data_IF_617383775760
#
_entry.id   IF_617383775760
#
_cell.length_a   1.000
_cell.length_b   1.000
_cell.length_c   1.000
_cell.angle_alpha   90.00
_cell.angle_beta   90.00
_cell.angle_gamma   90.00
#
_symmetry.space_group_name_H-M   'P 1'
#
loop_
_entity.id
_entity.type
_entity.pdbx_description
1 polymer ?
#
# COMPACT_ATOMS: atom_id res chain seq x y z
N UNK A 1 21.71 34.97 -5.95
CA UNK A 1 21.44 34.42 -4.44
C UNK A 1 20.40 33.21 -4.95
N UNK A 2 20.93 31.51 -4.82
CA UNK A 2 19.81 31.27 -4.71
C UNK A 2 18.48 30.86 -3.80
N UNK A 3 17.29 30.58 -4.15
CA UNK A 3 16.51 30.54 -3.42
C UNK A 3 16.31 29.29 -2.26
N UNK A 4 16.53 29.85 -1.12
CA UNK A 4 16.82 28.78 -0.11
C UNK A 4 15.07 27.91 0.20
N UNK A 5 14.87 26.92 -0.64
CA UNK A 5 13.64 26.45 -0.85
C UNK A 5 13.69 24.89 0.30
N UNK A 6 12.58 25.11 0.88
CA UNK A 6 12.09 24.44 2.02
C UNK A 6 11.02 22.98 1.87
N UNK A 7 11.37 21.33 1.39
CA UNK A 7 10.81 20.89 1.08
C UNK A 7 10.01 20.14 2.17
N UNK A 8 9.00 19.55 2.51
CA UNK A 8 8.19 18.63 3.74
C UNK A 8 7.23 18.24 3.06
N UNK A 9 6.64 17.00 4.08
CA UNK A 9 5.27 16.34 3.86
C UNK A 9 4.17 17.27 4.52
N UNK A 10 3.19 17.50 3.99
CA UNK A 10 1.76 17.48 4.87
C UNK A 10 1.08 16.14 5.10
N UNK A 11 1.68 15.43 6.22
CA UNK A 11 0.86 14.04 6.65
C UNK A 11 -0.21 14.46 7.00
N UNK A 12 -1.10 15.52 7.35
CA UNK A 12 -2.19 15.89 7.40
C UNK A 12 -3.61 15.93 6.04
N UNK A 13 -2.81 16.43 5.10
CA UNK A 13 -3.42 16.12 3.92
C UNK A 13 -3.05 14.70 2.86
N UNK A 14 -1.98 14.14 3.53
CA UNK A 14 -1.37 12.77 2.56
C UNK A 14 -2.43 11.80 2.74
N UNK A 15 -2.61 11.05 2.45
CA UNK A 15 -3.62 9.61 2.77
C UNK A 15 -3.24 8.40 1.81
N UNK A 16 -2.67 7.04 2.77
CA UNK A 16 -2.89 6.11 2.06
C UNK A 16 -4.33 5.31 2.02
N UNK A 17 -4.75 4.08 1.29
CA UNK A 17 -5.92 3.46 1.01
C UNK A 17 -4.97 2.08 0.70
N UNK A 18 -6.13 1.20 1.03
CA UNK A 18 -5.72 -0.17 0.98
C UNK A 18 -6.79 -0.34 -0.17
N UNK A 19 -6.82 -2.29 -0.89
CA UNK A 19 -6.99 -2.46 -1.87
C UNK A 19 -8.86 -2.18 -2.09
N UNK A 20 -9.10 -1.82 -0.81
CA UNK A 20 -10.49 -1.40 -0.93
C UNK A 20 -10.87 -0.04 -0.97
N UNK A 21 -9.91 0.55 -0.91
CA UNK A 21 -10.18 1.78 -1.32
C UNK A 21 -9.95 2.97 -0.05
N UNK A 22 -10.02 1.88 1.41
CA UNK A 22 -10.35 2.68 2.54
C UNK A 22 -9.48 3.51 3.10
N UNK A 23 -9.10 5.08 3.54
CA UNK A 23 -8.19 4.89 4.49
C UNK A 23 -7.72 4.48 5.56
N UNK A 24 -6.26 4.04 4.89
CA UNK A 24 -5.16 3.75 6.09
C UNK A 24 -5.16 4.38 7.28
N UNK A 25 -5.42 4.03 8.47
CA UNK A 25 -4.69 4.32 9.68
C UNK A 25 -3.58 4.65 9.87
N UNK A 26 -2.47 5.70 10.55
CA UNK A 26 -1.27 5.57 10.14
C UNK A 26 -0.75 5.04 11.91
N UNK A 27 -1.86 4.75 12.94
CA UNK A 27 -1.87 3.77 13.57
C UNK A 27 -1.41 2.59 13.48
N UNK A 28 -2.37 2.02 12.50
CA UNK A 28 -2.26 0.62 12.23
C UNK A 28 -0.83 0.34 10.99
N UNK A 29 -0.86 1.29 10.14
CA UNK A 29 0.43 0.85 9.34
C UNK A 29 0.82 2.52 9.15
N UNK A 30 1.91 3.11 9.31
CA UNK A 30 2.42 4.14 9.14
C UNK A 30 3.19 4.40 7.96
N UNK A 31 2.27 4.41 6.80
CA UNK A 31 2.44 4.52 5.95
C UNK A 31 3.78 5.96 5.33
N UNK A 32 3.59 6.87 6.40
CA UNK A 32 3.91 7.95 6.12
C UNK A 32 6.03 8.17 6.66
N UNK A 33 5.73 7.07 7.44
CA UNK A 33 7.76 6.85 7.85
C UNK A 33 8.10 5.97 6.94
N UNK A 34 7.80 5.42 5.98
CA UNK A 34 8.32 4.57 4.59
C UNK A 34 9.06 5.81 3.61
N UNK A 35 8.80 7.14 3.68
CA UNK A 35 9.54 7.93 2.98
C UNK A 35 10.87 8.90 3.75
N UNK A 36 11.51 9.03 3.14
CA UNK A 36 12.68 10.12 3.31
C UNK A 36 12.60 11.19 2.36
N UNK A 37 11.81 12.23 2.44
CA UNK A 37 12.05 13.39 2.06
C UNK A 37 13.32 14.53 2.24
N UNK A 38 14.62 14.57 1.21
CA UNK A 38 15.38 15.50 1.51
C UNK A 38 14.86 16.79 0.87
N UNK A 39 14.53 17.72 2.43
CA UNK A 39 14.12 18.94 2.85
C UNK A 39 15.06 20.05 1.99
N UNK A 40 16.42 19.96 1.18
CA UNK A 40 17.44 20.85 0.50
C UNK A 40 16.71 20.16 -0.63
N UNK A 41 16.88 19.36 -1.38
CA UNK A 41 16.82 18.97 -3.02
C UNK A 41 15.83 18.47 -3.51
N UNK A 42 14.52 18.41 -2.52
CA UNK A 42 13.52 17.85 -2.85
C UNK A 42 13.66 15.86 -3.49
N UNK A 43 14.64 15.13 -3.14
CA UNK A 43 14.76 13.98 -3.14
C UNK A 43 14.08 12.83 -2.34
N UNK A 44 13.31 12.09 -2.78
CA UNK A 44 12.05 11.51 -1.85
C UNK A 44 12.79 9.91 -2.61
N UNK A 45 12.85 9.06 -0.94
CA UNK A 45 13.46 8.07 -0.76
C UNK A 45 12.36 6.60 -0.62
N UNK A 46 12.60 6.11 -0.67
CA UNK A 46 12.00 4.34 0.22
C UNK A 46 13.29 4.27 1.31
N UNK A 47 12.97 4.33 2.60
CA UNK A 47 13.22 3.67 4.04
C UNK A 47 13.12 2.31 4.42
N UNK A 48 11.85 2.11 4.24
CA UNK A 48 11.39 1.22 4.69
C UNK A 48 10.83 0.18 3.80
N UNK A 49 10.87 -1.05 4.06
CA UNK A 49 9.84 -2.08 2.90
C UNK A 49 8.56 -1.53 3.27
N UNK A 50 7.44 -1.51 1.98
CA UNK A 50 6.63 -1.08 1.33
C UNK A 50 5.21 -2.81 0.85
N UNK A 51 4.43 -2.57 1.70
CA UNK A 51 3.69 -4.13 2.61
C UNK A 51 2.01 -3.26 1.04
N UNK A 52 1.99 -3.92 0.61
CA UNK A 52 0.96 -4.08 -0.45
C UNK A 52 -0.34 -4.22 -0.22
N UNK A 53 -0.43 -4.88 0.70
CA UNK A 53 -1.34 -5.95 1.48
C UNK A 53 -2.37 -4.76 2.59
N UNK A 54 -1.40 -4.21 3.44
CA UNK A 54 -1.55 -2.96 3.62
C UNK A 54 -1.93 -1.65 3.27
N UNK A 55 -1.41 -1.32 2.21
CA UNK A 55 -1.71 -0.65 1.57
C UNK A 55 -1.28 -0.50 -0.18
N UNK A 56 -2.21 -0.32 -0.87
CA UNK A 56 -2.23 -0.28 -2.37
C UNK A 56 -1.43 1.41 -2.96
N UNK A 57 -2.25 2.02 -2.32
CA UNK A 57 -2.47 3.73 -3.10
C UNK A 57 -1.80 4.77 -1.96
N UNK A 58 -0.65 5.50 -1.91
CA UNK A 58 -0.15 6.23 -0.91
C UNK A 58 -0.25 7.87 -2.17
N UNK A 59 -1.23 9.08 -1.28
CA UNK A 59 -1.05 10.08 -1.86
C UNK A 59 -0.29 11.19 -0.85
N UNK A 60 0.78 11.47 -1.23
CA UNK A 60 1.55 12.27 -0.54
C UNK A 60 1.36 13.44 -0.88
N UNK A 61 1.02 14.53 0.08
CA UNK A 61 1.29 15.67 -0.18
C UNK A 61 2.43 16.45 0.04
N UNK A 62 3.24 17.30 -0.65
CA UNK A 62 4.57 17.56 -0.73
C UNK A 62 4.00 19.08 -0.81
N UNK A 63 5.22 20.05 0.08
CA UNK A 63 5.01 21.89 0.22
C UNK A 63 6.47 21.64 0.16
N UNK A 64 6.70 22.96 -0.56
CA UNK A 64 7.36 23.39 -0.61
C UNK A 64 7.36 25.40 0.02
N UNK A 65 8.40 25.56 0.72
CA UNK A 65 8.51 27.24 1.17
C UNK A 65 10.01 27.66 0.70
N UNK A 66 9.39 28.45 0.38
CA UNK A 66 10.45 29.60 0.10
C UNK A 66 11.00 30.40 1.32
N UNK A 67 12.40 30.10 1.64
CA UNK A 67 12.97 31.17 2.63
C UNK A 67 13.71 32.27 2.36
N UNK A 68 13.49 32.47 1.08
CA UNK A 68 14.20 33.74 0.78
C UNK A 68 13.25 35.50 0.84
N UNK A 69 13.40 35.27 2.15
CA UNK A 69 11.89 36.67 2.21
C UNK A 69 11.48 36.47 3.84
N UNK A 70 12.14 35.45 4.77
CA UNK A 70 11.64 35.33 6.30
C UNK A 70 11.56 36.72 6.80
N UNK A 71 12.38 37.88 6.23
CA UNK A 71 12.63 38.96 7.05
C UNK A 71 12.07 40.45 6.51
N UNK A 72 11.30 39.59 4.68
CA UNK A 72 10.88 41.03 4.07
C UNK A 72 9.46 40.76 3.46
N UNK A 73 9.21 39.73 3.68
CA UNK A 73 7.49 39.42 3.14
C UNK A 73 6.63 38.42 3.53
N UNK A 74 5.57 38.24 3.02
CA UNK A 74 4.80 36.84 3.29
C UNK A 74 5.61 35.49 2.68
N UNK A 75 5.43 34.85 3.81
CA UNK A 75 6.03 33.30 3.39
C UNK A 75 5.21 32.84 1.54
N UNK A 76 6.00 32.34 1.14
CA UNK A 76 5.63 31.98 -0.19
C UNK A 76 6.05 30.13 -0.46
N UNK A 77 4.31 29.60 -0.20
CA UNK A 77 4.50 28.10 -0.67
C UNK A 77 3.73 27.53 -1.19
N UNK A 78 4.12 26.34 -1.70
CA UNK A 78 3.57 25.86 -3.11
C UNK A 78 3.49 24.19 -2.60
N UNK A 79 2.27 23.75 -3.23
CA UNK A 79 2.02 21.83 -2.57
C UNK A 79 2.18 21.52 -3.96
N UNK A 80 2.41 20.15 -4.41
CA UNK A 80 1.85 19.28 -5.30
C UNK A 80 1.75 18.02 -4.30
N UNK A 81 0.59 17.36 -5.32
CA UNK A 81 0.43 15.59 -4.72
C UNK A 81 1.12 14.87 -5.81
N UNK A 82 1.84 13.94 -4.70
CA UNK A 82 2.82 12.40 -5.53
C UNK A 82 1.86 11.52 -5.56
N UNK A 83 1.09 10.98 -6.24
CA UNK A 83 0.12 9.79 -6.27
C UNK A 83 1.22 8.35 -5.97
N UNK A 84 1.58 7.54 -5.71
CA UNK A 84 1.99 6.21 -5.28
C UNK A 84 1.37 5.17 -5.64
N UNK A 85 1.30 4.16 -6.73
CA UNK A 85 1.07 3.30 -6.57
C UNK A 85 1.65 2.02 -6.16
N UNK A 86 1.27 0.61 -5.33
CA UNK A 86 2.52 -0.40 -4.97
C UNK A 86 2.35 -1.07 -5.43
N UNK A 87 2.71 -1.96 -6.44
CA UNK A 87 2.59 -3.28 -7.29
C UNK A 87 2.30 -4.19 -6.82
N UNK A 88 2.08 -5.31 -7.45
CA UNK A 88 1.80 -6.14 -6.36
C UNK A 88 2.68 -7.82 -6.86
N UNK A 89 3.48 -8.04 -5.57
CA UNK A 89 4.09 -9.18 -5.47
C UNK A 89 3.22 -10.52 -5.13
N UNK A 90 3.76 -11.45 -5.64
CA UNK A 90 3.13 -12.72 -5.22
C UNK A 90 3.72 -13.39 -3.83
N UNK A 91 3.94 -12.62 -2.63
CA UNK A 91 4.53 -12.98 -1.31
C UNK A 91 3.66 -13.88 -0.35
N UNK A 92 2.05 -14.04 -1.04
CA UNK A 92 1.43 -14.75 0.25
C UNK A 92 0.65 -15.94 -0.75
N UNK A 93 1.22 -17.05 0.35
CA UNK A 93 1.13 -18.53 -0.31
C UNK A 93 -0.58 -18.42 0.17
N UNK A 94 -1.34 -19.48 -0.98
CA UNK A 94 -2.60 -19.09 -0.51
C UNK A 94 -2.49 -20.77 0.53
N UNK A 95 -3.73 -20.02 1.74
CA UNK A 95 -3.84 -21.06 2.80
C UNK A 95 -5.37 -21.93 3.25
N UNK A 96 -5.22 -22.98 2.73
CA UNK A 96 -6.40 -24.07 3.02
C UNK A 96 -6.98 -23.35 4.11
N UNK A 97 -8.85 -23.27 3.95
CA UNK A 97 -9.24 -22.78 5.04
C UNK A 97 -9.49 -23.85 6.33
N UNK A 98 -9.39 -25.54 5.88
CA UNK A 98 -9.19 -26.04 6.80
C UNK A 98 -8.15 -27.10 6.81
N UNK A 99 -7.39 -27.43 8.08
CA UNK A 99 -5.91 -28.36 7.89
C UNK A 99 -6.51 -29.73 7.04
N UNK A 100 -7.73 -30.48 7.63
CA UNK A 100 -8.17 -31.27 7.12
C UNK A 100 -9.37 -31.25 6.52
N UNK A 101 -9.74 -31.63 5.24
CA UNK A 101 -11.20 -32.26 4.88
C UNK A 101 -11.29 -33.24 4.92
N UNK A 102 -12.56 -34.20 5.28
CA UNK A 102 -12.43 -35.43 5.73
C UNK A 102 -14.32 -35.65 5.05
N UNK A 103 -14.35 -36.33 3.56
CA UNK A 103 -15.70 -36.74 3.29
C UNK A 103 -16.02 -37.94 3.09
N UNK A 104 -17.45 -38.71 3.37
CA UNK A 104 -17.35 -40.08 2.35
C UNK A 104 -19.06 -40.17 1.32
N UNK A 105 -18.31 -41.07 0.78
CA UNK A 105 -19.00 -41.33 -0.37
C UNK A 105 -19.42 -42.99 -0.83
N UNK A 106 -20.85 -42.72 -1.08
CA UNK A 106 -21.72 -44.18 -1.37
C UNK A 106 -20.79 -44.82 -2.11
N UNK A 107 -20.55 -46.20 -1.91
CA UNK A 107 -19.83 -47.10 -2.90
C UNK A 107 -20.50 -47.11 -4.41
N UNK A 108 -22.05 -47.40 -4.32
CA UNK A 108 -22.54 -46.94 -5.63
C UNK A 108 -22.81 -45.49 -6.52
N UNK A 109 -22.03 -44.90 -6.13
CA UNK A 109 -21.69 -43.20 -6.71
C UNK A 109 -21.64 -43.06 -7.93
N UNK A 110 -21.92 -42.31 -8.92
CA UNK A 110 -21.78 -42.35 -10.33
C UNK A 110 -20.64 -41.57 -10.78
N UNK A 111 -20.00 -42.36 -11.86
CA UNK A 111 -18.73 -41.45 -12.02
C UNK A 111 -18.79 -40.38 -12.40
N UNK A 112 -17.93 -39.11 -11.57
CA UNK A 112 -17.49 -38.04 -11.74
C UNK A 112 -18.59 -37.31 -10.42
N UNK A 113 -19.50 -38.38 -9.97
CA UNK A 113 -19.81 -37.37 -8.18
C UNK A 113 -18.93 -36.86 -8.09
N UNK A 114 -19.51 -35.21 -7.22
CA UNK A 114 -18.80 -34.46 -6.37
C UNK A 114 -18.60 -35.15 -5.17
N UNK A 115 -17.10 -34.92 -4.61
CA UNK A 115 -16.45 -35.54 -3.61
C UNK A 115 -16.92 -34.36 -2.45
N UNK A 116 -15.98 -33.25 -2.52
CA UNK A 116 -15.80 -32.77 -1.81
C UNK A 116 -15.53 -31.14 -2.73
N UNK A 117 -15.34 -29.90 -2.26
CA UNK A 117 -15.14 -28.44 -2.62
C UNK A 117 -13.96 -28.41 -1.76
N UNK A 118 -12.85 -27.84 -2.20
CA UNK A 118 -11.60 -27.32 -1.42
C UNK A 118 -11.42 -25.96 -1.51
N UNK A 119 -11.22 -25.21 -0.92
CA UNK A 119 -11.21 -23.61 -0.79
C UNK A 119 -9.90 -23.08 -0.23
N UNK A 120 -8.73 -22.73 -0.51
CA UNK A 120 -7.85 -21.60 0.10
C UNK A 120 -8.01 -20.54 -0.30
N UNK A 121 -7.48 -19.05 0.63
CA UNK A 121 -7.47 -18.17 0.25
C UNK A 121 -6.42 -17.89 0.15
N UNK A 122 -5.80 -16.46 -0.35
CA UNK A 122 -4.77 -15.95 -1.19
C UNK A 122 -5.04 -14.70 -0.86
N UNK A 123 -4.13 -13.29 -0.20
CA UNK A 123 -4.22 -12.13 0.02
C UNK A 123 -3.87 -11.64 -1.19
N UNK A 124 -2.96 -12.13 -2.20
CA UNK A 124 -2.27 -11.39 -3.24
C UNK A 124 -3.43 -11.33 -4.40
N UNK A 125 -3.08 -10.25 -4.92
CA UNK A 125 -4.15 -9.45 -6.35
C UNK A 125 -4.27 -10.63 -7.14
N UNK A 126 -3.41 -11.44 -7.67
CA UNK A 126 -3.93 -12.61 -8.26
C UNK A 126 -4.09 -13.36 -7.67
N UNK A 127 -5.21 -13.73 -7.48
CA UNK A 127 -5.89 -14.86 -6.33
C UNK A 127 -6.09 -16.11 -7.32
N UNK A 128 -5.42 -16.53 -8.74
CA UNK A 128 -5.33 -17.74 -9.54
C UNK A 128 -4.97 -19.23 -9.10
N UNK A 129 -5.75 -19.59 -8.33
CA UNK A 129 -5.44 -20.55 -7.72
C UNK A 129 -5.39 -22.21 -8.55
N UNK A 130 -4.78 -22.67 -8.90
CA UNK A 130 -5.01 -23.96 -10.11
C UNK A 130 -4.75 -25.47 -9.04
N UNK A 131 -5.79 -26.14 -8.69
CA UNK A 131 -5.28 -27.45 -8.27
C UNK A 131 -5.25 -28.68 -9.40
N UNK A 132 -4.40 -29.54 -8.85
CA UNK A 132 -3.90 -30.48 -9.76
C UNK A 132 -4.16 -31.69 -8.82
#
# INVERSE_FOLDING_TARGET
EQPVLRYSIDKAASVGRDEDGIPVSTSEYDYLALWDLNHIDGSLKVVRLIDREKVETIKLVITVEDMAGIDIGPKQTASATLTIMVEDENDNNPKFRKPFYKTSIPENSKNGAHIATVIADDADKNRTMTYY
#
